data_IF_775328435270
#
_entry.id   IF_775328435270
#
_cell.length_a   1.000
_cell.length_b   1.000
_cell.length_c   1.000
_cell.angle_alpha   90.00
_cell.angle_beta   90.00
_cell.angle_gamma   90.00
#
_symmetry.space_group_name_H-M   'P 1'
#
loop_
_entity.id
_entity.type
_entity.pdbx_description
1 polymer ?
#
# COMPACT_ATOMS: atom_id res chain seq x y z
N UNK A 1 -5.01 -11.54 1.61
CA UNK A 1 -4.59 -10.75 0.91
C UNK A 1 -4.92 -9.36 0.24
N UNK A 2 -6.33 -8.85 0.60
CA UNK A 2 -6.97 -7.69 0.85
C UNK A 2 -5.93 -6.70 1.14
N UNK A 3 -5.32 -6.61 2.26
CA UNK A 3 -4.53 -5.69 2.86
C UNK A 3 -3.47 -5.33 2.31
N UNK A 4 -2.56 -6.64 1.58
CA UNK A 4 -1.30 -6.35 0.52
C UNK A 4 -1.69 -5.32 -0.45
N UNK A 5 -2.75 -5.76 -1.07
CA UNK A 5 -3.34 -4.71 -1.75
C UNK A 5 -3.67 -3.47 -2.11
N UNK A 6 -3.51 -3.13 -0.64
CA UNK A 6 -4.43 -1.61 -0.48
C UNK A 6 -3.96 -0.72 -0.39
N UNK A 7 -2.35 -0.83 -0.50
CA UNK A 7 -1.48 0.70 -0.91
C UNK A 7 -0.96 0.92 -2.22
N UNK A 8 -1.25 0.08 -3.41
CA UNK A 8 -1.28 -0.24 -4.36
C UNK A 8 -2.68 0.40 -5.04
N UNK A 9 -3.24 0.17 -4.58
CA UNK A 9 -5.16 0.95 -4.51
C UNK A 9 -5.44 2.26 -4.38
N UNK A 10 -4.49 2.12 -2.84
CA UNK A 10 -4.43 4.17 -2.37
C UNK A 10 -3.80 4.82 -3.54
N UNK A 11 -2.40 4.37 -4.32
CA UNK A 11 -2.17 5.13 -4.70
C UNK A 11 -2.40 5.27 -6.60
N UNK A 12 -3.52 4.51 -7.07
CA UNK A 12 -4.11 4.71 -8.02
C UNK A 12 -5.22 5.54 -7.98
N UNK A 13 -6.50 5.60 -6.27
CA UNK A 13 -7.15 6.30 -6.34
C UNK A 13 -6.75 7.69 -6.22
N UNK A 14 -4.95 8.07 -5.41
CA UNK A 14 -4.73 9.15 -4.95
C UNK A 14 -4.06 9.66 -6.76
N UNK A 15 -4.09 8.84 -7.79
CA UNK A 15 -3.70 9.13 -9.24
C UNK A 15 -5.29 9.31 -9.72
N UNK A 16 -6.10 9.13 -9.33
CA UNK A 16 -7.58 9.94 -10.15
C UNK A 16 -8.41 8.39 -10.74
N UNK A 17 -7.82 6.91 -10.79
CA UNK A 17 -8.32 6.04 -11.10
C UNK A 17 -8.91 5.05 -9.75
N UNK A 18 -9.41 4.60 -10.63
CA UNK A 18 -10.53 3.12 -10.28
C UNK A 18 -9.41 1.90 -9.90
N UNK A 19 -9.54 2.00 -8.78
CA UNK A 19 -7.89 0.74 -8.11
C UNK A 19 -8.21 -0.12 -7.97
N UNK A 20 -9.55 -1.07 -8.38
CA UNK A 20 -9.72 -2.34 -8.31
C UNK A 20 -9.40 -2.82 -9.92
N UNK A 21 -9.60 -1.79 -10.97
CA UNK A 21 -9.09 -2.16 -11.93
C UNK A 21 -7.62 -2.13 -12.15
N UNK A 22 -6.92 -1.37 -11.52
CA UNK A 22 -5.78 -1.05 -11.43
C UNK A 22 -4.71 -2.17 -10.69
N UNK A 23 -5.27 -2.95 -9.45
CA UNK A 23 -4.92 -4.12 -9.07
C UNK A 23 -5.05 -5.30 -9.82
N UNK A 24 -6.20 -6.09 -10.34
CA UNK A 24 -6.76 -6.65 -11.14
C UNK A 24 -5.60 -6.69 -12.50
N UNK A 25 -4.86 -5.82 -12.92
CA UNK A 25 -4.36 -5.46 -13.84
C UNK A 25 -2.74 -5.82 -13.50
N UNK A 26 -2.27 -5.56 -12.62
CA UNK A 26 -1.15 -6.05 -12.00
C UNK A 26 -1.05 -7.78 -11.77
N UNK A 27 -2.17 -7.85 -11.09
CA UNK A 27 -2.29 -9.45 -10.55
C UNK A 27 -2.41 -10.62 -12.12
N UNK A 28 -2.25 -9.89 -13.15
CA UNK A 28 -2.62 -10.73 -14.44
C UNK A 28 -1.44 -11.30 -14.43
N UNK A 29 0.00 -10.89 -14.30
CA UNK A 29 1.31 -10.65 -14.44
C UNK A 29 1.96 -11.41 -13.19
N UNK A 30 2.37 -12.62 -12.77
CA UNK A 30 2.81 -13.37 -11.64
C UNK A 30 4.44 -12.74 -11.70
N UNK A 31 5.46 -11.87 -12.81
CA UNK A 31 6.39 -11.21 -12.58
C UNK A 31 6.59 -9.98 -11.52
N UNK A 32 7.61 -10.27 -10.49
CA UNK A 32 8.03 -9.44 -9.44
C UNK A 32 7.85 -7.60 -10.12
N UNK A 33 8.47 -8.08 -11.07
CA UNK A 33 9.29 -6.43 -11.57
C UNK A 33 7.81 -6.25 -12.02
N UNK A 34 6.50 -6.15 -12.41
CA UNK A 34 5.61 -6.15 -13.03
C UNK A 34 4.62 -5.24 -12.11
N UNK A 35 4.57 -3.62 -12.80
CA UNK A 35 3.12 -2.93 -11.44
C UNK A 35 2.86 -2.09 -12.70
N UNK A 36 2.21 -1.10 -11.74
CA UNK A 36 1.15 0.06 -12.58
C UNK A 36 2.21 1.44 -12.32
N UNK A 37 2.73 2.30 -13.09
CA UNK A 37 3.03 3.39 -13.16
C UNK A 37 1.95 4.42 -13.38
N UNK A 38 1.50 4.73 -11.92
CA UNK A 38 0.67 5.63 -11.86
C UNK A 38 0.90 7.23 -12.41
N UNK A 39 2.13 7.59 -12.76
CA UNK A 39 2.32 8.75 -13.25
C UNK A 39 2.26 8.88 -15.04
N UNK A 40 2.41 7.45 -15.17
CA UNK A 40 2.50 7.63 -17.14
C UNK A 40 1.06 7.01 -17.17
N UNK A 41 0.60 6.06 -16.53
CA UNK A 41 -0.66 5.63 -16.47
C UNK A 41 -0.26 3.69 -17.61
N UNK A 42 0.79 3.51 -17.08
CA UNK A 42 1.34 2.10 -17.97
C UNK A 42 1.41 1.16 -16.97
N UNK A 43 0.94 -0.43 -17.64
CA UNK A 43 1.89 -1.43 -16.74
C UNK A 43 3.02 -1.78 -17.47
N UNK A 44 3.98 -2.25 -16.45
CA UNK A 44 5.50 -2.62 -16.75
C UNK A 44 6.13 -2.86 -15.75
N UNK A 45 7.80 -3.13 -15.89
CA UNK A 45 8.81 -3.61 -15.85
C UNK A 45 8.90 -2.13 -14.52
N UNK A 46 8.74 -2.16 -13.20
CA UNK A 46 8.54 -0.75 -12.77
C UNK A 46 10.26 -0.74 -12.51
N UNK A 47 11.09 -2.02 -12.17
CA UNK A 47 12.65 -1.54 -11.83
C UNK A 47 13.21 -0.74 -12.94
N UNK A 48 12.71 -1.45 -14.26
CA UNK A 48 13.14 -0.77 -15.67
C UNK A 48 12.78 0.57 -15.76
N UNK A 49 11.80 0.89 -14.94
CA UNK A 49 10.95 2.43 -15.04
C UNK A 49 11.61 3.48 -13.62
N UNK A 50 12.76 2.88 -12.96
CA UNK A 50 13.38 3.46 -11.87
C UNK A 50 12.14 3.59 -10.80
N UNK A 51 11.02 3.19 -10.94
CA UNK A 51 10.29 3.22 -9.59
C UNK A 51 10.44 2.15 -8.53
N UNK A 52 11.52 2.23 -7.88
CA UNK A 52 11.70 0.96 -6.92
C UNK A 52 11.96 1.11 -5.18
N UNK A 53 11.31 0.62 -4.52
CA UNK A 53 11.28 0.69 -3.37
C UNK A 53 12.50 -0.20 -2.46
N UNK A 54 12.90 0.50 -1.99
CA UNK A 54 14.58 -0.17 -1.08
C UNK A 54 13.92 -1.79 0.13
N UNK A 55 14.40 -2.74 -0.24
CA UNK A 55 13.79 -3.49 0.78
C UNK A 55 14.05 -3.56 2.52
N UNK A 56 14.46 -2.88 2.84
CA UNK A 56 13.89 -2.17 3.88
C UNK A 56 13.41 -1.71 4.46
N UNK A 57 13.03 -0.09 3.99
CA UNK A 57 11.96 0.38 3.94
C UNK A 57 10.91 -0.15 4.00
N UNK A 58 10.14 -1.47 3.00
CA UNK A 58 9.17 -2.14 2.68
C UNK A 58 9.43 -3.15 4.11
N UNK A 59 10.08 -3.72 4.43
CA UNK A 59 10.30 -4.57 5.35
C UNK A 59 9.49 -3.80 6.90
N UNK A 60 10.59 -2.92 6.90
CA UNK A 60 10.09 -1.66 8.03
C UNK A 60 9.05 -1.80 8.35
N UNK A 61 8.18 -1.28 7.05
CA UNK A 61 6.65 -0.85 7.30
C UNK A 61 5.67 -1.81 7.45
N UNK A 62 6.07 -2.71 7.07
CA UNK A 62 5.29 -4.15 6.88
C UNK A 62 5.34 -4.96 8.65
N UNK A 63 6.58 -4.86 9.13
CA UNK A 63 6.76 -4.88 10.23
C UNK A 63 6.15 -4.29 11.43
N UNK A 64 6.32 -2.86 11.58
CA UNK A 64 5.81 -1.76 12.30
C UNK A 64 4.08 -2.24 12.18
N UNK A 65 3.51 -2.29 10.46
CA UNK A 65 2.09 -2.10 10.65
C UNK A 65 1.31 -3.38 11.39
N UNK A 66 2.11 -4.51 11.54
CA UNK A 66 2.26 -5.87 12.09
C UNK A 66 1.37 -5.60 13.56
N UNK A 67 2.84 -4.95 13.83
CA UNK A 67 2.82 -5.17 15.56
C UNK A 67 2.08 -3.88 16.18
N UNK A 68 1.74 -2.80 15.11
CA UNK A 68 0.53 -1.71 15.64
C UNK A 68 -1.12 -2.92 15.62
N UNK A 69 -1.39 -3.67 14.52
CA UNK A 69 -2.46 -4.08 14.44
C UNK A 69 -2.69 -5.20 15.44
N UNK A 70 -1.49 -6.18 16.11
CA UNK A 70 -1.25 -6.94 16.99
C UNK A 70 -1.71 -5.74 18.39
N UNK A 71 -0.90 -5.21 18.39
CA UNK A 71 -1.40 -4.30 19.92
C UNK A 71 -3.14 -3.82 20.06
N UNK A 72 -3.29 -3.69 18.97
CA UNK A 72 -4.69 -2.79 18.75
C UNK A 72 -6.09 -4.29 18.71
N UNK A 73 -5.57 -5.05 18.17
CA UNK A 73 -6.20 -6.49 18.49
C UNK A 73 -6.23 -7.28 19.88
N UNK A 74 -5.74 -7.07 21.19
CA UNK A 74 -5.21 -7.38 21.82
C UNK A 74 -5.73 -6.35 23.50
N UNK A 75 -6.07 -5.05 22.72
CA UNK A 75 -6.08 -3.97 23.31
C UNK A 75 -7.33 -3.91 23.92
N UNK A 76 -8.01 -4.27 25.28
CA UNK A 76 -9.75 -4.12 25.32
C UNK A 76 -10.27 -2.31 25.94
N UNK A 77 -9.37 -1.55 25.90
CA UNK A 77 -9.82 -0.21 26.18
C UNK A 77 -8.53 0.62 25.92
N UNK A 78 -9.36 1.89 25.30
CA UNK A 78 -8.36 3.16 24.95
C UNK A 78 -8.30 4.42 25.72
N UNK A 79 -7.92 5.19 26.16
CA UNK A 79 -7.98 6.51 26.43
C UNK A 79 -7.45 7.52 25.59
N UNK A 80 -8.26 8.46 25.14
CA UNK A 80 -8.01 9.43 24.59
C UNK A 80 -8.47 10.91 25.40
N UNK A 81 -7.32 12.05 25.09
CA UNK A 81 -7.87 13.05 25.31
C UNK A 81 -9.57 13.95 24.63
N UNK A 82 -10.29 14.16 25.06
CA UNK A 82 -11.18 15.37 24.36
C UNK A 82 -10.27 16.14 23.25
N UNK A 83 -10.59 16.23 22.15
CA UNK A 83 -10.14 17.35 21.50
C UNK A 83 -10.47 19.04 22.04
N UNK A 84 -9.46 19.62 21.88
CA UNK A 84 -9.40 21.38 22.65
C UNK A 84 -10.66 22.11 21.91
N UNK A 85 -11.02 23.44 21.77
CA UNK A 85 -11.94 24.05 20.90
C UNK A 85 -10.83 24.36 19.74
N UNK A 86 -11.63 24.49 18.56
CA UNK A 86 -10.37 24.74 17.15
C UNK A 86 -10.03 26.00 17.56
#
# INVERSE_FOLDING_TARGET
RKAITWPARQIAINAGLEGSVVIAGILENDDNAYGYDAQSGVYGDLVSKGIIDPAKVVRTALQGAASVAGLLIMTEAMVAEIPGPP
#
